data_IF_944126235807
#
_entry.id   IF_944126235807
#
_cell.length_a   1.000
_cell.length_b   1.000
_cell.length_c   1.000
_cell.angle_alpha   90.00
_cell.angle_beta   90.00
_cell.angle_gamma   90.00
#
_symmetry.space_group_name_H-M   'P 1'
#
loop_
_entity.id
_entity.type
_entity.pdbx_description
1 polymer ?
#
# COMPACT_ATOMS: atom_id res chain seq x y z
N UNK A 1 35.25 -58.31 25.48
CA UNK A 1 34.37 -57.88 24.14
C UNK A 1 33.74 -56.35 24.23
N UNK A 2 33.92 -55.27 23.55
CA UNK A 2 32.67 -54.85 23.66
C UNK A 2 33.16 -54.37 21.84
N UNK A 3 31.90 -53.02 21.24
CA UNK A 3 30.91 -52.37 21.92
C UNK A 3 30.02 -52.50 20.22
N UNK A 4 28.72 -52.12 20.79
CA UNK A 4 27.32 -52.14 20.03
C UNK A 4 27.53 -51.45 18.44
N UNK A 5 26.39 -51.60 17.62
CA UNK A 5 26.25 -51.11 16.67
C UNK A 5 24.96 -50.42 17.13
N UNK A 6 24.70 -48.90 16.68
CA UNK A 6 23.59 -47.80 16.85
C UNK A 6 22.77 -47.90 15.50
N UNK A 7 22.00 -47.94 15.71
CA UNK A 7 20.67 -48.17 14.98
C UNK A 7 20.33 -46.83 13.93
N UNK A 8 20.95 -46.10 12.65
CA UNK A 8 21.16 -45.50 11.79
C UNK A 8 19.70 -44.99 11.58
N UNK A 9 18.89 -43.61 12.23
CA UNK A 9 17.76 -43.20 11.85
C UNK A 9 17.64 -42.49 10.74
N UNK A 10 17.40 -43.45 9.11
CA UNK A 10 17.29 -43.00 8.34
C UNK A 10 16.11 -41.80 7.67
N UNK A 11 17.28 -40.46 7.27
CA UNK A 11 16.11 -39.55 7.07
C UNK A 11 15.09 -39.64 5.77
N UNK A 12 14.12 -39.46 6.03
CA UNK A 12 12.98 -39.07 5.31
C UNK A 12 13.67 -38.94 4.12
N UNK A 13 12.99 -39.49 2.58
CA UNK A 13 13.75 -38.56 1.14
C UNK A 13 12.67 -37.95 0.53
N UNK A 14 12.21 -37.12 0.17
CA UNK A 14 10.94 -36.39 -0.76
C UNK A 14 11.81 -35.87 -1.95
N UNK A 15 10.54 -35.66 -3.12
CA UNK A 15 11.00 -34.72 -4.42
C UNK A 15 10.34 -33.35 -3.56
N UNK A 16 11.04 -32.59 -4.46
CA UNK A 16 10.87 -31.13 -4.54
C UNK A 16 9.38 -30.87 -4.69
N UNK A 17 8.74 -31.78 -5.59
CA UNK A 17 7.28 -31.18 -5.48
C UNK A 17 6.48 -31.72 -4.56
N UNK A 18 6.85 -32.49 -3.54
CA UNK A 18 6.60 -33.12 -2.29
C UNK A 18 6.67 -32.07 -1.40
N UNK A 19 8.00 -31.61 -1.32
CA UNK A 19 8.34 -30.44 -0.37
C UNK A 19 7.22 -29.37 -0.42
N UNK A 20 7.33 -29.04 -1.97
CA UNK A 20 6.46 -27.72 -1.72
C UNK A 20 5.22 -27.74 -1.79
N UNK A 21 4.47 -28.81 -2.11
CA UNK A 21 3.19 -29.17 -1.52
C UNK A 21 2.82 -29.05 -0.12
N UNK A 22 4.26 -29.91 0.85
CA UNK A 22 3.90 -30.11 2.16
C UNK A 22 4.26 -28.51 3.01
N UNK A 23 4.72 -27.82 2.24
CA UNK A 23 4.66 -26.19 2.45
C UNK A 23 3.98 -25.58 2.54
N UNK A 24 3.08 -25.37 1.00
CA UNK A 24 1.30 -24.57 1.00
C UNK A 24 0.70 -25.65 2.07
N UNK A 25 0.80 -26.22 2.29
CA UNK A 25 -0.58 -26.94 3.24
C UNK A 25 0.12 -26.87 4.86
N UNK A 26 1.37 -26.26 5.25
CA UNK A 26 1.63 -25.75 6.22
C UNK A 26 1.67 -24.40 6.41
N UNK A 27 1.53 -23.63 5.07
CA UNK A 27 1.24 -21.91 5.11
C UNK A 27 -0.52 -21.88 5.44
N UNK A 28 -0.84 -22.73 4.75
CA UNK A 28 -2.54 -22.73 5.17
C UNK A 28 -3.13 -23.18 6.35
N UNK A 29 -2.33 -24.21 6.94
CA UNK A 29 -2.77 -24.43 8.35
C UNK A 29 -2.32 -23.23 9.23
N UNK A 30 -1.32 -22.64 9.36
CA UNK A 30 -0.62 -21.87 10.43
C UNK A 30 -1.07 -20.43 9.98
N UNK A 31 -1.23 -19.74 8.93
CA UNK A 31 -1.69 -18.71 8.75
C UNK A 31 -3.11 -18.36 8.10
N UNK A 32 -3.53 -17.60 8.57
CA UNK A 32 -5.01 -16.95 8.48
C UNK A 32 -5.54 -17.07 6.73
N UNK A 33 -6.49 -17.35 6.55
CA UNK A 33 -6.61 -17.74 5.03
C UNK A 33 -7.06 -16.66 4.60
N UNK A 34 -7.57 -15.28 4.99
CA UNK A 34 -6.98 -13.94 4.84
C UNK A 34 -6.32 -12.80 5.54
N UNK A 35 -5.42 -12.43 5.24
CA UNK A 35 -4.85 -11.05 5.81
C UNK A 35 -5.06 -10.20 4.96
N UNK A 36 -4.36 -9.21 5.58
CA UNK A 36 -3.88 -7.41 5.36
C UNK A 36 -2.52 -6.90 5.81
N UNK A 37 -1.79 -6.92 4.05
CA UNK A 37 -0.52 -6.29 4.30
C UNK A 37 -0.81 -4.96 4.00
N UNK A 38 0.12 -4.45 4.81
CA UNK A 38 0.90 -2.51 4.46
C UNK A 38 1.79 -2.61 3.85
N UNK A 39 1.99 -1.95 2.80
CA UNK A 39 3.53 -2.02 2.06
C UNK A 39 3.13 -1.25 0.79
N UNK A 40 4.94 -0.68 0.29
CA UNK A 40 5.09 0.35 -0.69
C UNK A 40 4.78 -1.06 -2.48
N UNK A 41 4.25 -0.66 -2.84
CA UNK A 41 4.29 -1.03 -4.50
C UNK A 41 5.20 -1.05 -4.84
N UNK A 42 5.87 -2.45 -5.49
CA UNK A 42 7.34 -1.71 -6.29
C UNK A 42 6.99 -3.06 -7.43
N UNK A 43 7.59 -2.78 -8.37
CA UNK A 43 7.94 -3.66 -9.72
C UNK A 43 6.79 -3.67 -10.17
N UNK A 44 5.88 -3.01 -10.32
CA UNK A 44 4.56 -2.77 -11.15
C UNK A 44 4.63 -3.72 -12.49
N UNK A 45 4.25 -4.19 -12.41
CA UNK A 45 3.80 -4.88 -14.63
C UNK A 45 2.40 -5.44 -14.50
N UNK A 46 2.01 -5.06 -15.43
CA UNK A 46 0.62 -5.46 -15.89
C UNK A 46 0.81 -5.83 -17.62
N UNK A 47 0.92 -7.27 -17.91
CA UNK A 47 0.63 -7.59 -19.50
C UNK A 47 -0.43 -7.90 -20.00
N UNK A 48 -0.58 -7.61 -20.93
CA UNK A 48 -2.03 -7.76 -22.01
C UNK A 48 -2.68 -8.64 -21.20
N UNK A 49 -2.53 -9.88 -20.67
CA UNK A 49 -3.29 -10.88 -20.12
C UNK A 49 -4.06 -9.92 -19.12
N UNK A 50 -3.86 -8.68 -18.58
CA UNK A 50 -4.71 -7.80 -17.63
C UNK A 50 -4.60 -8.27 -16.20
N UNK A 51 -3.68 -9.36 -15.95
CA UNK A 51 -3.20 -9.72 -14.86
C UNK A 51 -1.94 -8.92 -14.22
N UNK A 52 -2.21 -8.60 -12.85
CA UNK A 52 -0.95 -7.64 -12.29
C UNK A 52 -0.08 -8.27 -11.45
N UNK A 53 1.47 -8.02 -11.75
CA UNK A 53 2.00 -8.52 -10.90
C UNK A 53 3.22 -7.52 -10.21
N UNK A 54 3.14 -7.36 -9.07
CA UNK A 54 4.26 -6.55 -7.86
C UNK A 54 4.66 -6.83 -6.98
N UNK A 55 5.33 -6.16 -5.95
CA UNK A 55 5.88 -6.37 -4.96
C UNK A 55 5.66 -5.96 -3.94
N UNK A 56 5.18 -6.24 -2.56
CA UNK A 56 4.66 -5.11 -1.43
C UNK A 56 6.33 -5.47 -0.68
N UNK A 57 6.88 -4.21 -0.43
CA UNK A 57 7.95 -3.92 0.64
C UNK A 57 7.54 -3.30 1.74
N UNK A 58 7.94 -3.55 2.63
CA UNK A 58 8.27 -2.92 4.00
C UNK A 58 9.31 -1.55 4.51
N UNK A 59 9.19 -1.17 5.28
CA UNK A 59 10.15 -0.01 5.97
C UNK A 59 11.20 -0.90 6.87
N UNK A 60 10.72 -2.04 6.92
CA UNK A 60 11.72 -3.25 7.50
C UNK A 60 12.87 -3.91 6.60
N UNK A 61 12.86 -3.39 5.22
CA UNK A 61 13.84 -4.55 4.28
C UNK A 61 12.51 -5.92 3.82
N UNK A 62 11.69 -6.26 4.24
CA UNK A 62 10.77 -7.08 3.79
C UNK A 62 10.32 -7.22 2.47
N UNK A 63 10.39 -7.82 1.49
CA UNK A 63 9.39 -7.90 0.50
C UNK A 63 8.82 -9.02 -0.41
N UNK A 64 7.68 -9.14 -0.58
CA UNK A 64 6.89 -10.28 -0.96
C UNK A 64 6.51 -10.30 -2.37
N UNK A 65 6.59 -11.19 -3.43
CA UNK A 65 6.24 -11.17 -4.45
C UNK A 65 4.42 -11.20 -4.51
N UNK A 66 3.44 -10.08 -5.12
CA UNK A 66 2.03 -10.15 -5.50
C UNK A 66 1.75 -10.13 -6.65
N UNK A 67 0.54 -11.14 -6.81
CA UNK A 67 -0.24 -11.39 -7.80
C UNK A 67 -1.90 -11.08 -7.45
N UNK A 68 -2.25 -10.50 -8.41
CA UNK A 68 -3.78 -9.96 -8.37
C UNK A 68 -4.36 -10.31 -10.07
N UNK A 69 -5.31 -10.91 -9.59
CA UNK A 69 -6.15 -11.69 -11.06
C UNK A 69 -7.13 -10.64 -11.63
N UNK A 70 -6.81 -10.52 -13.18
CA UNK A 70 -7.38 -9.31 -13.97
C UNK A 70 -9.05 -9.13 -13.39
N UNK A 71 -9.87 -10.26 -13.01
CA UNK A 71 -11.40 -10.17 -12.17
C UNK A 71 -11.57 -9.17 -11.09
N UNK A 72 -10.68 -9.14 -10.31
CA UNK A 72 -10.34 -8.47 -9.03
C UNK A 72 -9.42 -6.88 -9.33
N UNK A 73 -9.15 -7.10 -10.32
CA UNK A 73 -8.01 -5.87 -10.68
C UNK A 73 -8.91 -5.03 -10.89
N UNK A 74 -9.98 -5.13 -12.09
CA UNK A 74 -11.33 -4.48 -12.26
C UNK A 74 -12.02 -3.83 -11.09
N UNK A 75 -12.14 -4.30 -10.35
CA UNK A 75 -12.70 -3.29 -9.16
C UNK A 75 -11.84 -2.22 -8.46
N UNK A 76 -10.46 -2.27 -8.76
CA UNK A 76 -9.51 -0.88 -8.76
C UNK A 76 -9.90 0.11 -9.26
N UNK A 77 -10.26 1.12 -8.53
CA UNK A 77 -10.73 2.37 -8.80
C UNK A 77 -9.66 3.66 -8.94
N UNK A 78 -8.19 3.20 -8.58
CA UNK A 78 -6.68 3.94 -8.29
C UNK A 78 -5.95 3.51 -9.05
N UNK A 79 -5.21 4.59 -9.62
CA UNK A 79 -4.11 4.00 -10.40
C UNK A 79 -2.77 3.09 -9.38
N UNK A 80 -2.56 1.82 -9.62
CA UNK A 80 -1.68 1.36 -8.85
C UNK A 80 0.04 1.64 -9.75
N UNK A 81 0.50 2.06 -9.13
CA UNK A 81 2.01 2.47 -9.75
C UNK A 81 3.18 2.19 -8.34
N UNK A 82 4.24 2.32 -8.76
CA UNK A 82 5.70 2.51 -8.04
C UNK A 82 5.44 3.08 -7.08
N UNK A 83 6.02 3.35 -6.07
CA UNK A 83 6.04 4.34 -4.76
C UNK A 83 4.30 4.05 -4.05
N UNK A 84 3.70 3.54 -4.33
CA UNK A 84 2.27 4.02 -3.77
C UNK A 84 2.06 2.96 -2.63
N UNK A 85 2.22 3.52 -1.11
CA UNK A 85 1.54 2.88 -0.13
C UNK A 85 0.35 2.31 -0.13
N UNK A 86 0.01 0.97 0.01
CA UNK A 86 -1.29 0.41 -0.12
C UNK A 86 -1.03 -0.93 1.14
N UNK A 87 -3.08 -0.74 1.31
CA UNK A 87 -3.35 -1.74 2.56
C UNK A 87 -3.78 -3.22 1.14
N UNK A 88 -2.77 -4.24 1.14
CA UNK A 88 -3.28 -5.19 0.51
C UNK A 88 -4.26 -6.53 1.09
N UNK A 89 -5.66 -6.80 0.45
CA UNK A 89 -6.08 -7.90 1.40
C UNK A 89 -6.00 -8.91 0.46
N UNK A 90 -5.74 -9.91 0.96
CA UNK A 90 -5.54 -11.37 0.04
C UNK A 90 -5.26 -12.49 1.01
N UNK A 91 -4.62 -13.55 0.35
CA UNK A 91 -3.97 -14.89 1.29
C UNK A 91 -2.17 -15.03 0.44
N UNK A 92 -1.72 -15.63 1.43
CA UNK A 92 -0.03 -16.71 1.06
C UNK A 92 -0.60 -17.85 0.31
N UNK A 93 0.04 -18.26 -0.57
CA UNK A 93 0.05 -19.44 -1.11
C UNK A 93 1.52 -19.76 -1.99
N UNK A 94 1.66 -20.88 -2.21
CA UNK A 94 3.10 -21.33 -2.53
C UNK A 94 2.74 -21.42 -4.07
N UNK A 95 3.30 -21.01 -4.82
CA UNK A 95 3.54 -21.38 -6.40
C UNK A 95 4.59 -22.42 -6.76
N UNK A 96 3.67 -23.63 -6.62
CA UNK A 96 4.43 -25.42 -6.69
C UNK A 96 5.33 -25.67 -7.77
N UNK A 97 5.13 -25.04 -8.93
CA UNK A 97 6.42 -25.29 -10.18
C UNK A 97 7.53 -24.43 -9.82
N UNK A 98 7.42 -23.19 -9.06
CA UNK A 98 8.48 -22.64 -8.68
C UNK A 98 9.06 -22.58 -7.18
N UNK A 99 8.60 -23.26 -6.74
CA UNK A 99 8.68 -23.30 -5.24
C UNK A 99 9.07 -21.57 -4.52
N UNK A 100 8.08 -20.66 -4.88
CA UNK A 100 8.14 -19.48 -4.14
C UNK A 100 6.91 -18.98 -3.84
N UNK A 101 6.65 -18.83 -2.61
CA UNK A 101 5.55 -18.00 -1.43
C UNK A 101 4.99 -16.58 -2.69
N UNK A 102 4.10 -16.38 -2.47
CA UNK A 102 3.40 -15.33 -3.29
C UNK A 102 1.90 -14.96 -2.37
N UNK A 103 2.07 -13.44 -2.59
CA UNK A 103 0.61 -13.28 -1.67
C UNK A 103 -0.39 -12.39 -3.15
N UNK A 104 -1.47 -13.81 -3.14
CA UNK A 104 -2.75 -13.25 -4.13
C UNK A 104 -3.05 -12.53 -3.15
N UNK A 105 -3.30 -11.19 -4.04
CA UNK A 105 -4.42 -9.73 -3.81
C UNK A 105 -5.48 -10.12 -4.08
N UNK A 106 -6.38 -9.62 -3.54
CA UNK A 106 -8.03 -9.89 -3.78
C UNK A 106 -8.55 -8.13 -3.71
N UNK A 107 -8.25 -7.60 -2.94
CA UNK A 107 -8.47 -6.38 -2.71
C UNK A 107 -6.85 -5.13 -2.24
N UNK A 108 -7.27 -3.92 -3.09
CA UNK A 108 -5.89 -2.97 -3.09
C UNK A 108 -6.69 -1.83 -2.52
N UNK A 109 -6.07 -1.23 -1.21
CA UNK A 109 -7.02 0.15 -1.10
C UNK A 109 -5.19 0.82 -0.88
N UNK A 110 -5.17 2.06 -0.90
CA UNK A 110 -4.46 3.38 -1.02
C UNK A 110 -4.48 3.26 1.12
N UNK A 111 -2.68 3.47 1.21
CA UNK A 111 -2.69 3.46 2.99
C UNK A 111 -2.67 4.77 2.91
N UNK A 112 -2.12 5.61 2.28
CA UNK A 112 -2.20 7.03 2.21
C UNK A 112 -3.31 8.34 2.48
N UNK A 113 -4.77 7.72 2.51
CA UNK A 113 -5.49 8.60 2.57
C UNK A 113 -6.38 8.26 3.90
N UNK A 114 -5.99 6.94 4.91
CA UNK A 114 -6.31 7.21 6.17
C UNK A 114 -5.59 8.12 6.84
N UNK A 115 -4.00 8.13 7.30
CA UNK A 115 -2.87 8.77 7.63
C UNK A 115 -3.34 10.29 7.99
N UNK A 116 -3.70 10.36 6.32
CA UNK A 116 -3.91 11.88 5.93
C UNK A 116 -4.90 12.54 6.54
N UNK A 117 -5.94 11.90 6.79
CA UNK A 117 -6.92 12.31 6.72
C UNK A 117 -7.06 12.23 8.48
N UNK A 118 -6.40 11.36 9.46
CA UNK A 118 -6.34 11.17 10.60
C UNK A 118 -5.53 12.24 10.98
N UNK A 119 -4.13 13.01 10.36
CA UNK A 119 -3.39 13.85 10.55
C UNK A 119 -4.19 15.33 10.11
N UNK A 120 -4.74 15.28 9.42
CA UNK A 120 -5.98 16.08 9.16
C UNK A 120 -6.73 16.58 10.22
N UNK A 121 -7.53 15.44 10.30
CA UNK A 121 -8.36 15.59 11.59
C UNK A 121 -7.55 16.49 12.79
N UNK A 122 -6.31 15.40 13.55
CA UNK A 122 -6.11 15.92 14.62
C UNK A 122 -5.33 17.60 14.53
N UNK A 123 -5.43 17.90 13.33
CA UNK A 123 -4.80 19.11 13.47
C UNK A 123 -5.92 20.51 13.10
N UNK A 124 -7.10 19.85 12.76
CA UNK A 124 -8.54 20.69 12.66
C UNK A 124 -8.67 20.56 14.18
N UNK A 125 -8.91 19.65 14.87
CA UNK A 125 -9.10 19.72 16.76
C UNK A 125 -8.59 20.71 17.18
N UNK A 126 -7.42 20.48 16.58
CA UNK A 126 -5.85 21.60 17.78
C UNK A 126 -6.02 22.98 17.50
N UNK A 127 -6.71 23.63 15.47
CA UNK A 127 -6.61 24.67 15.09
C UNK A 127 -7.96 25.04 15.52
N UNK A 128 -8.79 24.07 15.91
CA UNK A 128 -10.46 24.53 16.37
C UNK A 128 -10.35 24.80 18.04
N UNK A 129 -9.48 24.01 18.84
CA UNK A 129 -9.27 24.46 20.03
C UNK A 129 -8.58 25.82 20.27
N UNK A 130 -7.36 25.88 19.31
CA UNK A 130 -6.91 27.44 19.83
C UNK A 130 -8.09 28.56 19.02
N UNK A 131 -9.15 28.28 18.79
CA UNK A 131 -10.33 29.26 18.64
C UNK A 131 -9.70 30.29 16.95
N UNK A 132 -8.71 29.56 16.60
CA UNK A 132 -8.70 29.84 15.08
C UNK A 132 -9.67 29.94 13.62
N UNK A 133 -10.64 28.99 14.58
CA UNK A 133 -12.58 29.11 13.66
C UNK A 133 -13.38 29.57 14.33
N UNK A 134 -13.00 30.49 15.46
CA UNK A 134 -14.46 31.03 15.70
C UNK A 134 -15.24 32.26 15.00
N UNK A 135 -16.30 32.01 14.83
CA UNK A 135 -17.11 33.05 13.68
C UNK A 135 -16.88 34.60 14.76
N UNK A 136 -16.06 34.79 16.12
CA UNK A 136 -16.02 36.24 16.36
C UNK A 136 -14.63 36.60 15.88
N UNK A 137 -13.97 35.92 15.30
CA UNK A 137 -12.69 36.40 14.74
C UNK A 137 -12.51 36.39 13.04
N UNK A 138 -13.58 36.20 12.54
CA UNK A 138 -13.63 36.01 10.74
C UNK A 138 -14.22 37.85 10.52
N UNK A 139 -13.38 38.44 9.95
CA UNK A 139 -13.93 39.80 9.37
C UNK A 139 -14.78 39.13 7.81
N UNK A 140 -15.57 40.69 7.65
CA UNK A 140 -16.12 40.89 6.69
C UNK A 140 -15.25 40.31 5.80
N UNK A 141 -15.18 40.38 4.31
CA UNK A 141 -14.40 40.19 3.42
C UNK A 141 -14.99 41.64 2.45
N UNK A 142 -13.66 42.38 2.39
CA UNK A 142 -14.19 43.77 1.60
C UNK A 142 -14.21 43.59 -0.01
N UNK A 143 -15.48 44.03 0.20
CA UNK A 143 -16.14 44.26 -1.62
C UNK A 143 -14.87 44.39 -2.62
N UNK A 144 -13.97 45.29 -2.98
CA UNK A 144 -12.76 45.27 -3.28
C UNK A 144 -11.11 44.73 -2.77
N UNK A 145 -10.83 43.86 -2.85
CA UNK A 145 -9.29 43.02 -1.71
C UNK A 145 -8.81 44.08 -2.50
N UNK A 146 -7.79 44.88 -2.19
CA UNK A 146 -6.58 45.43 -2.81
C UNK A 146 -5.20 44.42 -2.46
N UNK A 147 -5.53 43.87 -1.76
CA UNK A 147 -4.12 42.99 -1.62
C UNK A 147 -4.69 41.40 -1.12
N UNK A 148 -3.68 40.60 -1.82
CA UNK A 148 -4.05 38.72 -1.77
C UNK A 148 -2.74 38.00 -1.49
N UNK A 149 -2.90 37.99 -0.16
CA UNK A 149 -1.98 36.61 0.17
C UNK A 149 -2.66 35.34 -0.45
N UNK A 150 -0.98 34.62 -1.23
CA UNK A 150 -1.54 33.56 -1.45
C UNK A 150 -0.27 32.54 -0.28
N UNK A 151 -0.73 31.41 0.00
CA UNK A 151 -0.37 30.64 0.72
C UNK A 151 -0.37 29.04 0.16
N UNK A 152 1.00 28.85 -0.58
CA UNK A 152 0.79 27.65 -1.82
C UNK A 152 2.17 26.64 -1.10
N UNK A 153 2.12 25.39 -1.35
CA UNK A 153 3.36 24.85 -1.56
C UNK A 153 4.55 25.58 -3.04
N UNK A 154 5.84 25.12 -2.24
CA UNK A 154 6.74 25.99 -3.11
C UNK A 154 7.20 26.03 -4.71
N UNK A 155 6.23 24.42 -4.51
CA UNK A 155 6.02 23.83 -6.29
C UNK A 155 4.97 23.92 -6.99
N UNK A 156 3.88 24.91 -6.02
CA UNK A 156 2.78 24.83 -6.87
C UNK A 156 2.35 25.85 -7.95
N UNK A 157 1.80 25.28 -9.15
CA UNK A 157 1.26 25.73 -10.72
C UNK A 157 0.32 26.88 -10.23
N UNK A 158 -0.47 26.94 -8.98
CA UNK A 158 -1.37 27.94 -8.46
C UNK A 158 -0.83 29.19 -8.19
N UNK A 159 0.59 29.26 -8.12
CA UNK A 159 1.14 30.80 -8.13
C UNK A 159 0.98 31.53 -9.29
N UNK A 160 1.21 30.57 -10.73
CA UNK A 160 0.79 31.02 -12.06
C UNK A 160 -0.41 31.13 -12.56
N UNK A 161 -1.35 30.48 -11.88
CA UNK A 161 -2.45 30.51 -12.33
C UNK A 161 -3.41 31.93 -11.38
N UNK A 162 -3.42 32.18 -10.17
CA UNK A 162 -3.68 33.23 -9.57
C UNK A 162 -2.96 34.50 -10.44
N UNK A 163 -1.49 34.40 -10.30
CA UNK A 163 -0.90 35.70 -11.12
C UNK A 163 -1.63 35.96 -12.19
N UNK A 164 -1.78 34.95 -13.51
CA UNK A 164 -2.46 35.42 -14.79
C UNK A 164 -3.94 35.58 -14.61
N UNK A 165 -4.76 35.34 -13.69
CA UNK A 165 -5.81 35.37 -13.12
C UNK A 165 -5.95 36.72 -12.24
N UNK A 166 -5.04 37.29 -12.16
CA UNK A 166 -5.17 38.57 -11.37
C UNK A 166 -4.46 39.66 -12.87
N UNK A 167 -3.83 39.32 -13.53
CA UNK A 167 -3.44 40.36 -14.46
C UNK A 167 -4.47 40.21 -15.51
N UNK A 168 -5.32 39.02 -15.92
CA UNK A 168 -6.17 38.80 -17.31
C UNK A 168 -7.67 39.94 -16.71
N UNK A 169 -7.49 40.22 -15.33
CA UNK A 169 -8.88 40.85 -14.84
C UNK A 169 -8.95 42.45 -15.07
N UNK A 170 -7.86 43.00 -15.88
CA UNK A 170 -7.78 44.52 -16.49
C UNK A 170 -7.78 44.22 -17.75
#
# INVERSE_FOLDING_TARGET
MPPMAKNKRQLPVFTVTQLNNLVGVSLEEKLPSRMILRGEISNWKRPSSGHCYFSLKDPGGGQIPCVMWASKFRTIKFDCQNGLAVLATGHVDVYVPGGKYQFYAEKLEPAGIGDLQLAFEQMRKRLQAEGLFDPVRKQPLPAYPMNIGVVTSGSGAAIVDIADSIYSRW
#
